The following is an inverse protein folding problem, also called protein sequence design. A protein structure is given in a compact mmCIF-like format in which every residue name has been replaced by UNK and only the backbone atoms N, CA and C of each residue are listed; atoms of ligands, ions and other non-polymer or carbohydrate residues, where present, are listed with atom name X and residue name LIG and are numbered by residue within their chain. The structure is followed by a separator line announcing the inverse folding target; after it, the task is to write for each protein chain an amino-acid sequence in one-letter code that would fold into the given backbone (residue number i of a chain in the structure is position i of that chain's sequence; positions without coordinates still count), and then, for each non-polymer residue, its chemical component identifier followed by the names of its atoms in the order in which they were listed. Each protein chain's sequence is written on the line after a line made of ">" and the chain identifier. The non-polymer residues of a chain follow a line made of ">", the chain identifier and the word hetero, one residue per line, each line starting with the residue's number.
data_IF_107142946817
#
_entry.id   IF_107142946817
#
_cell.length_a   1.000
_cell.length_b   1.000
_cell.length_c   1.000
_cell.angle_alpha   90.00
_cell.angle_beta   90.00
_cell.angle_gamma   90.00
#
_symmetry.space_group_name_H-M   'P 1'
#
loop_
_entity.id
_entity.type
_entity.pdbx_description
1 polymer ?
#
# COMPACT_ATOMS: atom_id res chain seq x y z
N UNK A 1 18.16 65.74 58.53
CA UNK A 1 16.96 64.91 59.64
C UNK A 1 17.65 63.18 60.07
N UNK A 2 17.42 63.04 60.92
CA UNK A 2 17.96 61.45 61.71
C UNK A 2 16.87 60.25 60.74
N UNK A 3 16.88 59.59 60.58
CA UNK A 3 15.66 58.69 59.83
C UNK A 3 16.30 57.16 61.10
N UNK A 4 15.59 56.28 60.63
CA UNK A 4 15.51 55.27 61.33
C UNK A 4 16.48 53.96 60.96
N UNK A 5 16.65 54.70 59.78
CA UNK A 5 18.02 53.67 58.90
C UNK A 5 19.41 54.25 59.44
N UNK A 6 19.73 55.36 60.39
CA UNK A 6 20.54 55.88 61.17
C UNK A 6 20.59 54.91 62.40
N UNK A 7 19.78 54.37 62.88
CA UNK A 7 20.14 53.31 63.91
C UNK A 7 20.94 52.60 63.66
N UNK A 8 22.05 52.02 64.76
CA UNK A 8 22.93 50.75 64.94
C UNK A 8 22.55 49.78 65.43
N UNK A 9 23.04 48.51 65.52
CA UNK A 9 22.62 47.45 65.56
C UNK A 9 23.18 46.66 67.24
N UNK A 10 23.90 47.97 67.33
CA UNK A 10 24.90 47.76 68.66
C UNK A 10 23.97 49.14 69.36
N UNK A 11 23.26 48.64 70.56
CA UNK A 11 22.52 49.85 71.55
C UNK A 11 23.17 50.76 72.25
N UNK A 12 24.27 50.74 72.22
CA UNK A 12 24.99 51.21 73.04
C UNK A 12 25.25 52.80 72.22
N UNK A 13 25.45 52.54 71.39
CA UNK A 13 25.34 53.40 69.96
C UNK A 13 24.09 54.63 69.52
N UNK A 14 22.89 53.95 70.00
CA UNK A 14 21.90 54.49 69.99
C UNK A 14 21.18 55.33 70.72
N UNK A 15 21.68 56.16 71.88
CA UNK A 15 21.39 56.95 72.62
C UNK A 15 21.55 58.46 71.78
N UNK A 16 22.51 58.63 71.12
CA UNK A 16 22.50 59.84 70.25
C UNK A 16 22.15 60.22 68.53
N UNK A 17 21.91 58.50 68.23
CA UNK A 17 21.75 58.74 66.94
C UNK A 17 20.57 59.16 66.48
N UNK A 18 19.57 59.51 67.15
CA UNK A 18 18.49 60.53 66.61
C UNK A 18 18.10 61.80 67.74
N UNK A 19 18.59 63.22 67.42
CA UNK A 19 18.56 64.02 68.41
C UNK A 19 16.84 64.18 69.23
N UNK A 20 16.15 63.65 68.27
CA UNK A 20 14.65 63.80 69.23
C UNK A 20 14.50 62.42 69.97
N UNK A 21 15.12 61.35 69.76
CA UNK A 21 15.13 60.20 71.06
C UNK A 21 16.09 60.08 72.00
N UNK A 22 16.28 60.33 73.26
CA UNK A 22 16.93 60.13 74.14
C UNK A 22 16.63 59.00 75.24
N UNK A 23 17.50 57.80 74.67
CA UNK A 23 17.67 56.53 75.24
C UNK A 23 18.49 56.06 75.75
N UNK A 24 19.49 57.35 75.93
CA UNK A 24 21.06 57.64 76.59
C UNK A 24 20.85 56.19 78.33
N UNK A 25 21.86 55.26 78.51
CA UNK A 25 21.49 54.88 79.90
C UNK A 25 22.05 55.79 80.71
N UNK A 26 21.18 55.32 81.89
CA UNK A 26 21.02 56.59 83.22
C UNK A 26 19.87 57.72 82.84
N UNK A 27 19.19 57.93 81.82
CA UNK A 27 18.26 58.55 81.45
C UNK A 27 17.17 59.12 82.59
N UNK A 28 17.03 60.43 82.84
CA UNK A 28 16.09 60.84 83.47
C UNK A 28 14.45 60.39 83.18
N UNK A 29 13.59 60.45 84.20
CA UNK A 29 12.38 59.34 83.87
C UNK A 29 11.57 60.39 82.70
N UNK A 30 12.10 61.58 83.12
CA UNK A 30 11.06 62.79 82.16
C UNK A 30 11.36 62.47 80.85
N UNK A 31 12.20 61.90 80.15
CA UNK A 31 13.08 62.06 78.89
C UNK A 31 12.04 60.98 78.40
N UNK A 32 11.93 59.66 79.05
CA UNK A 32 11.10 58.32 78.59
C UNK A 32 9.94 58.62 77.67
N UNK A 33 8.78 59.50 78.19
CA UNK A 33 7.66 59.59 77.50
C UNK A 33 7.99 60.52 76.01
N UNK A 34 8.66 61.13 76.03
CA UNK A 34 9.08 61.92 74.40
C UNK A 34 9.74 60.82 73.51
N UNK A 35 10.82 60.16 74.02
CA UNK A 35 11.61 59.74 73.29
C UNK A 35 10.82 58.27 72.68
N UNK A 36 9.77 57.92 73.21
CA UNK A 36 8.81 57.08 73.09
C UNK A 36 7.85 57.06 71.90
N UNK A 37 7.45 57.86 72.42
CA UNK A 37 6.33 59.05 71.28
C UNK A 37 7.37 59.21 69.71
N UNK A 38 8.73 59.66 70.15
CA UNK A 38 8.75 59.83 68.82
C UNK A 38 10.10 58.82 68.30
N UNK A 39 9.86 57.46 69.06
CA UNK A 39 10.51 56.08 68.31
C UNK A 39 9.05 55.49 67.52
N UNK A 40 7.89 55.52 68.62
CA UNK A 40 7.00 55.41 67.44
C UNK A 40 6.93 56.32 66.15
N UNK A 41 6.73 57.64 66.16
CA UNK A 41 6.81 57.91 64.92
C UNK A 41 7.97 57.45 64.02
N UNK A 42 9.03 57.13 64.35
CA UNK A 42 10.24 56.58 63.00
C UNK A 42 9.89 55.29 62.71
N UNK A 43 8.66 54.26 63.24
CA UNK A 43 8.38 53.30 63.05
C UNK A 43 7.68 53.57 62.12
N UNK A 44 6.54 54.08 62.47
CA UNK A 44 5.45 55.04 61.47
C UNK A 44 5.99 55.28 60.04
N UNK A 45 7.05 56.26 60.22
CA UNK A 45 7.68 56.85 58.87
C UNK A 45 8.50 55.66 57.46
N UNK A 46 8.69 54.38 58.71
CA UNK A 46 9.13 53.22 58.21
C UNK A 46 8.08 52.72 57.77
N UNK A 47 7.16 52.23 58.29
CA UNK A 47 5.52 51.57 57.65
C UNK A 47 5.08 52.00 56.29
N UNK A 48 5.16 53.85 57.05
CA UNK A 48 4.40 54.75 55.68
C UNK A 48 5.25 54.17 54.51
N UNK A 49 6.20 54.00 54.28
CA UNK A 49 7.35 53.75 53.32
C UNK A 49 7.66 51.95 52.61
N UNK A 50 7.26 51.16 53.50
CA UNK A 50 7.15 49.98 53.06
C UNK A 50 5.87 49.31 52.89
N UNK A 51 4.76 50.23 53.12
CA UNK A 51 3.73 49.77 53.34
C UNK A 51 3.02 50.03 51.61
N UNK A 52 3.06 50.41 50.87
CA UNK A 52 3.15 50.86 49.50
C UNK A 52 1.91 51.86 49.17
N UNK A 53 1.78 52.52 49.86
CA UNK A 53 1.06 53.89 50.16
C UNK A 53 1.58 55.21 49.35
N UNK A 54 3.11 55.28 49.34
CA UNK A 54 3.56 55.97 48.11
C UNK A 54 2.86 55.79 47.04
N UNK A 55 2.87 56.83 46.24
CA UNK A 55 2.54 56.56 45.33
C UNK A 55 3.67 57.33 44.29
N UNK A 56 4.43 56.89 42.85
CA UNK A 56 5.39 57.40 42.37
C UNK A 56 5.21 58.62 41.29
N UNK A 57 5.46 59.77 41.18
CA UNK A 57 5.48 60.80 40.64
C UNK A 57 6.19 60.41 38.89
N UNK A 58 5.94 61.32 38.08
CA UNK A 58 7.52 61.68 37.07
C UNK A 58 6.36 61.30 35.87
N UNK A 59 7.75 60.69 34.74
CA UNK A 59 7.29 59.70 33.76
C UNK A 59 7.08 58.22 33.93
N UNK A 60 6.52 57.72 32.65
CA UNK A 60 6.71 55.78 33.06
C UNK A 60 8.42 55.59 33.12
N UNK A 61 9.04 56.36 32.79
CA UNK A 61 10.83 55.32 33.08
C UNK A 61 11.64 56.80 33.87
N UNK A 62 11.41 57.49 34.16
CA UNK A 62 11.69 58.56 35.35
C UNK A 62 10.91 59.24 36.43
N UNK A 63 10.99 58.45 37.48
CA UNK A 63 10.00 58.29 38.49
C UNK A 63 10.82 59.27 39.53
N UNK A 64 10.17 59.75 39.86
CA UNK A 64 10.32 60.48 41.34
C UNK A 64 9.30 60.18 42.78
N UNK A 65 9.70 60.05 44.18
CA UNK A 65 8.76 60.07 45.33
C UNK A 65 9.63 60.67 46.44
N UNK A 66 8.58 61.31 47.12
CA UNK A 66 9.24 61.75 48.32
C UNK A 66 8.37 60.55 49.53
N UNK A 67 10.05 59.91 50.22
CA UNK A 67 9.65 59.39 51.07
C UNK A 67 9.18 59.75 52.73
N UNK A 68 9.00 59.06 53.38
CA UNK A 68 8.00 59.81 54.82
C UNK A 68 9.76 59.74 55.82
N UNK A 69 10.56 58.59 55.72
CA UNK A 69 11.78 58.64 56.51
C UNK A 69 12.89 59.55 55.40
N UNK A 70 13.52 61.05 56.36
CA UNK A 70 14.11 61.64 56.10
C UNK A 70 15.71 61.23 55.65
N UNK A 71 16.27 60.52 54.65
CA UNK A 71 17.67 60.10 54.70
C UNK A 71 17.61 60.61 53.56
N UNK A 72 19.35 61.38 53.56
CA UNK A 72 19.83 62.31 52.61
C UNK A 72 20.92 62.04 51.84
N UNK A 73 21.08 60.50 52.16
CA UNK A 73 22.34 59.62 51.02
C UNK A 73 21.71 58.05 50.95
N UNK A 74 21.91 57.86 49.83
CA UNK A 74 21.49 56.08 49.44
C UNK A 74 22.58 55.25 50.24
N UNK A 75 21.76 54.67 51.20
CA UNK A 75 22.80 53.13 51.08
C UNK A 75 21.94 51.66 51.32
N UNK A 76 23.00 50.89 51.20
CA UNK A 76 22.65 49.48 51.50
C UNK A 76 21.40 49.09 52.77
N UNK A 77 20.09 48.61 52.26
CA UNK A 77 19.52 48.52 53.23
C UNK A 77 17.98 49.45 53.63
N UNK A 78 17.90 50.29 52.48
CA UNK A 78 17.17 51.26 52.39
C UNK A 78 15.96 50.73 51.31
N UNK A 79 14.31 50.56 51.76
CA UNK A 79 13.49 49.68 51.01
C UNK A 79 12.19 50.95 51.18
N UNK A 80 11.36 50.63 49.96
CA UNK A 80 9.89 51.89 49.70
C UNK A 80 9.31 50.51 48.77
N UNK A 81 8.28 50.80 48.81
CA UNK A 81 7.00 50.16 48.76
C UNK A 81 6.74 51.25 47.82
N UNK A 82 6.45 51.13 46.34
CA UNK A 82 5.76 52.41 45.47
C UNK A 82 4.64 52.05 44.80
N UNK A 83 3.55 52.59 44.68
CA UNK A 83 2.67 52.26 43.86
C UNK A 83 2.88 53.40 42.41
N UNK A 84 2.66 52.61 41.16
CA UNK A 84 2.87 52.93 40.08
C UNK A 84 1.74 53.54 39.16
N UNK A 85 2.40 54.81 38.70
CA UNK A 85 1.07 55.59 37.78
C UNK A 85 1.14 54.95 36.43
N UNK A 86 2.45 54.93 36.03
CA UNK A 86 2.43 54.35 34.55
C UNK A 86 3.25 53.57 34.29
N UNK A 87 2.80 52.32 33.32
CA UNK A 87 3.91 50.99 32.86
C UNK A 87 5.17 51.66 32.04
N UNK A 88 5.98 51.09 32.51
CA UNK A 88 7.65 51.52 32.11
C UNK A 88 7.80 50.52 30.39
N UNK A 89 7.87 51.78 30.03
CA UNK A 89 8.24 51.44 28.42
C UNK A 89 10.06 50.96 28.03
N UNK A 90 10.74 51.15 29.16
CA UNK A 90 11.87 50.83 28.71
C UNK A 90 12.56 50.73 30.19
N UNK A 91 14.23 51.04 30.47
CA UNK A 91 14.94 51.19 31.37
C UNK A 91 14.12 53.14 32.08
N UNK A 92 14.21 52.21 33.41
CA UNK A 92 13.75 53.00 34.47
C UNK A 92 14.61 53.84 35.07
N UNK A 93 14.52 54.66 35.76
CA UNK A 93 14.81 55.59 37.02
C UNK A 93 14.38 55.89 37.99
N UNK A 94 14.67 56.16 39.23
CA UNK A 94 14.06 56.31 40.60
C UNK A 94 14.98 57.31 41.44
N UNK A 95 14.12 58.56 41.59
CA UNK A 95 15.11 59.44 42.38
C UNK A 95 13.96 59.83 43.41
N UNK A 96 14.22 59.72 44.76
CA UNK A 96 13.95 59.51 46.36
C UNK A 96 14.28 60.88 46.73
N UNK A 97 13.73 61.29 47.48
CA UNK A 97 13.90 62.50 48.33
C UNK A 97 14.61 63.68 47.47
N UNK A 98 14.71 63.64 46.44
CA UNK A 98 15.55 64.72 45.74
C UNK A 98 16.90 64.29 45.68
N UNK A 99 17.23 63.32 45.99
CA UNK A 99 19.13 63.17 46.28
C UNK A 99 19.77 63.02 45.10
N UNK A 100 18.95 61.90 44.06
CA UNK A 100 19.30 62.15 42.65
C UNK A 100 18.96 61.06 41.89
N UNK A 101 18.88 60.87 40.70
CA UNK A 101 18.38 59.82 40.26
C UNK A 101 19.18 58.51 39.76
N UNK A 102 19.00 57.27 40.49
CA UNK A 102 19.21 55.89 40.32
C UNK A 102 18.70 55.13 39.04
N UNK A 103 19.13 54.08 38.89
CA UNK A 103 18.74 53.20 37.77
C UNK A 103 17.66 51.97 38.69
N UNK A 104 16.55 51.41 37.92
CA UNK A 104 15.94 50.65 38.72
C UNK A 104 16.33 49.10 38.15
N UNK A 105 16.70 48.29 38.05
CA UNK A 105 17.06 46.78 37.98
C UNK A 105 16.57 45.88 38.49
N UNK A 106 16.43 45.00 37.51
CA UNK A 106 15.72 43.53 38.09
C UNK A 106 16.59 42.39 38.33
N UNK A 107 16.27 41.70 39.11
CA UNK A 107 17.25 39.81 38.97
C UNK A 107 16.60 39.22 37.63
N UNK A 108 17.51 38.88 36.99
CA UNK A 108 17.11 37.25 35.84
C UNK A 108 18.26 36.70 36.11
N UNK A 109 17.55 35.26 35.40
CA UNK A 109 18.54 33.88 35.74
C UNK A 109 20.29 33.99 35.51
N UNK A 110 20.67 35.30 34.40
CA UNK A 110 21.58 35.63 33.82
C UNK A 110 22.30 37.15 35.31
N UNK A 111 21.62 37.37 35.94
CA UNK A 111 22.49 38.53 36.69
C UNK A 111 21.49 40.21 36.69
N UNK A 112 21.81 40.21 37.22
CA UNK A 112 20.78 42.23 37.38
C UNK A 112 20.88 42.75 36.01
N UNK A 113 19.97 43.13 35.86
CA UNK A 113 19.54 44.14 34.10
C UNK A 113 19.07 44.82 34.36
N UNK A 114 19.06 45.78 33.17
CA UNK A 114 17.78 47.10 33.16
C UNK A 114 16.67 46.53 33.35
N UNK A 115 15.46 47.38 33.46
CA UNK A 115 13.59 47.25 33.13
C UNK A 115 13.87 47.29 31.08
N UNK A 116 13.16 46.66 31.09
CA UNK A 116 12.66 46.48 29.29
C UNK A 116 11.05 46.95 28.52
N UNK A 117 11.01 47.06 30.16
CA UNK A 117 8.99 47.66 29.75
C UNK A 117 8.22 46.68 30.25
N UNK A 118 7.14 47.03 31.04
CA UNK A 118 6.14 45.95 31.04
C UNK A 118 6.24 46.05 32.77
N UNK A 119 7.44 45.04 33.26
CA UNK A 119 8.00 45.60 34.27
C UNK A 119 7.17 45.64 36.31
N UNK A 120 6.87 47.22 35.40
CA UNK A 120 5.94 48.20 36.77
C UNK A 120 4.93 48.09 35.74
N UNK A 121 4.24 47.96 36.01
CA UNK A 121 2.49 47.86 35.62
C UNK A 121 2.29 49.46 36.47
N UNK A 122 0.76 50.35 36.11
CA UNK A 122 0.38 51.40 36.25
C UNK A 122 -0.74 50.39 37.47
N UNK A 123 -1.06 51.34 38.78
CA UNK A 123 -1.65 50.75 40.11
C UNK A 123 -0.97 49.70 40.68
N UNK A 124 -0.17 48.65 40.03
CA UNK A 124 1.23 47.87 40.93
C UNK A 124 1.97 48.19 41.96
N UNK A 125 2.00 47.90 42.67
CA UNK A 125 2.88 48.31 44.38
C UNK A 125 4.03 47.30 43.87
N UNK A 126 5.03 48.07 43.86
CA UNK A 126 6.41 47.68 43.85
C UNK A 126 7.63 47.57 45.03
N UNK A 127 8.03 46.42 45.60
CA UNK A 127 9.21 46.84 47.09
C UNK A 127 10.54 47.00 46.03
N UNK A 128 11.37 48.30 46.11
CA UNK A 128 12.61 48.96 45.87
C UNK A 128 13.53 48.59 47.11
N UNK A 129 14.95 47.99 46.61
CA UNK A 129 15.81 47.83 47.72
C UNK A 129 17.20 48.36 47.45
N UNK A 130 17.19 49.44 47.44
CA UNK A 130 18.56 50.42 47.45
C UNK A 130 19.91 49.32 47.37
N UNK A 131 20.68 49.07 46.66
CA UNK A 131 22.00 48.39 46.75
C UNK A 131 23.23 49.18 45.93
N UNK A 132 24.25 49.22 46.33
CA UNK A 132 25.48 50.03 46.40
C UNK A 132 26.44 49.68 45.36
N UNK A 133 26.00 48.24 45.34
CA UNK A 133 26.89 47.21 43.98
C UNK A 133 26.38 47.29 42.65
N UNK A 134 25.05 47.41 42.60
CA UNK A 134 24.19 46.93 41.37
C UNK A 134 24.65 48.23 40.65
N UNK A 135 24.23 48.14 39.27
CA UNK A 135 24.84 49.22 37.96
C UNK A 135 26.13 49.18 38.15
N UNK A 136 26.92 47.76 37.79
CA UNK A 136 28.49 48.40 37.78
C UNK A 136 29.19 49.38 39.19
N UNK A 137 28.56 49.17 40.12
CA UNK A 137 28.97 49.36 41.23
C UNK A 137 28.41 51.43 41.29
N UNK A 138 27.87 51.83 40.21
CA UNK A 138 27.17 52.90 40.42
C UNK A 138 25.53 52.87 41.77
N UNK A 139 25.17 52.17 42.08
CA UNK A 139 24.21 52.18 42.94
C UNK A 139 23.05 52.06 41.76
N UNK A 140 21.87 51.43 42.76
CA UNK A 140 20.63 50.99 42.17
C UNK A 140 19.63 50.88 42.81
N UNK A 141 18.45 51.11 42.56
CA UNK A 141 17.12 50.19 43.32
C UNK A 141 16.95 48.52 42.24
N UNK A 142 17.46 48.07 43.74
CA UNK A 142 17.01 46.55 42.94
C UNK A 142 15.19 46.24 42.88
N UNK A 143 14.07 45.84 41.76
CA UNK A 143 12.98 45.73 41.99
C UNK A 143 12.70 44.06 42.49
N UNK A 144 12.33 43.69 43.92
CA UNK A 144 11.99 42.73 44.01
C UNK A 144 10.45 41.56 43.63
N UNK A 145 9.51 42.40 42.43
CA UNK A 145 8.24 41.69 42.18
C UNK A 145 7.98 42.42 41.01
N UNK A 146 9.20 42.43 40.41
CA UNK A 146 8.89 42.93 38.78
C UNK A 146 7.14 42.05 38.12
N UNK A 147 6.41 42.55 37.51
CA UNK A 147 5.42 42.25 37.09
C UNK A 147 5.79 40.66 35.81
N UNK A 148 5.29 39.82 35.72
CA UNK A 148 5.82 38.69 35.12
C UNK A 148 4.78 38.49 33.91
N UNK A 149 5.55 38.39 32.93
CA UNK A 149 4.84 38.53 31.41
C UNK A 149 4.37 36.56 31.43
N UNK A 150 3.49 36.38 31.57
CA UNK A 150 2.74 35.19 31.88
C UNK A 150 1.98 34.53 30.54
N UNK A 151 2.09 34.79 29.49
CA UNK A 151 1.39 34.93 27.93
C UNK A 151 2.71 33.99 27.40
N UNK A 152 3.80 33.61 27.43
CA UNK A 152 4.67 32.44 27.03
C UNK A 152 4.66 31.42 27.70
N UNK A 153 4.23 30.99 28.39
CA UNK A 153 3.75 29.63 29.20
C UNK A 153 3.08 28.74 28.74
N UNK A 154 2.46 27.28 28.63
CA UNK A 154 2.03 26.77 28.72
C UNK A 154 0.98 26.35 29.63
N UNK A 155 -0.30 25.83 29.53
CA UNK A 155 -0.90 26.14 30.57
C UNK A 155 -1.31 24.79 30.36
N UNK A 156 -1.97 24.06 31.66
CA UNK A 156 -2.46 21.96 32.07
C UNK A 156 -4.07 23.15 31.38
N UNK A 157 -4.72 23.69 31.34
CA UNK A 157 -6.06 23.75 30.72
C UNK A 157 -5.82 25.33 29.61
N UNK A 158 -6.64 24.82 28.47
CA UNK A 158 -6.94 25.87 27.39
C UNK A 158 -6.17 25.48 25.95
N UNK A 159 -6.82 26.22 25.52
CA UNK A 159 -5.71 25.47 23.60
C UNK A 159 -4.71 26.39 23.56
N UNK A 160 -3.53 26.13 23.45
CA UNK A 160 -2.17 26.06 23.45
C UNK A 160 -1.38 26.25 21.47
N UNK A 161 -0.79 27.21 21.16
CA UNK A 161 -0.67 27.46 19.79
C UNK A 161 1.01 27.07 20.04
N UNK A 162 1.65 26.60 19.28
CA UNK A 162 3.44 26.02 19.41
C UNK A 162 3.82 25.82 18.13
N UNK A 163 4.16 27.72 17.55
CA UNK A 163 5.00 27.67 16.39
C UNK A 163 5.91 27.93 16.00
N UNK A 164 6.41 26.63 15.50
CA UNK A 164 8.25 26.49 15.67
C UNK A 164 8.75 25.93 16.88
N UNK A 165 7.83 25.11 17.39
CA UNK A 165 8.78 24.29 18.49
C UNK A 165 8.57 22.76 18.29
N UNK A 166 9.92 22.26 18.80
CA UNK A 166 9.98 20.94 19.15
C UNK A 166 9.46 20.42 20.06
N UNK A 167 8.57 19.06 19.74
CA UNK A 167 8.39 18.53 21.43
C UNK A 167 9.40 17.36 21.25
N UNK A 168 9.87 16.95 22.83
CA UNK A 168 10.73 15.74 22.90
C UNK A 168 10.05 15.12 23.58
N UNK A 169 9.30 13.66 22.90
CA UNK A 169 8.40 12.86 23.53
C UNK A 169 7.46 13.54 24.04
N UNK A 170 6.50 14.14 24.03
CA UNK A 170 5.08 14.48 24.31
C UNK A 170 4.46 12.82 24.22
N UNK A 171 3.49 12.79 25.45
CA UNK A 171 2.36 11.85 25.31
C UNK A 171 0.80 12.68 24.97
N UNK A 172 0.33 12.27 23.51
CA UNK A 172 -0.38 12.72 22.92
C UNK A 172 -1.94 12.08 22.52
N UNK A 173 -2.54 12.32 23.93
CA UNK A 173 -3.89 10.93 23.65
C UNK A 173 -4.62 10.64 23.07
N UNK A 174 -5.03 11.88 22.23
CA UNK A 174 -5.76 11.91 20.93
C UNK A 174 -5.14 12.95 20.22
N UNK A 175 -4.44 12.84 19.73
CA UNK A 175 -3.88 13.64 18.26
C UNK A 175 -4.80 13.71 17.14
N UNK A 176 -5.10 14.72 16.55
CA UNK A 176 -6.11 15.01 15.21
C UNK A 176 -4.46 15.57 14.46
N UNK A 177 -4.15 14.81 13.50
CA UNK A 177 -2.59 15.24 12.99
C UNK A 177 -3.20 15.83 11.38
N UNK A 178 -3.53 17.08 10.92
CA UNK A 178 -3.70 17.68 9.69
C UNK A 178 -2.50 17.98 9.00
N UNK A 179 -2.27 17.12 8.01
CA UNK A 179 -1.13 17.78 7.05
C UNK A 179 0.01 17.02 7.33
N UNK A 180 0.26 16.06 8.33
CA UNK A 180 1.44 15.64 8.74
C UNK A 180 2.14 14.56 7.75
N UNK A 181 3.33 13.95 7.90
CA UNK A 181 3.66 13.56 7.45
C UNK A 181 4.08 12.43 8.88
N UNK A 182 4.37 11.15 9.13
CA UNK A 182 4.86 10.11 10.16
C UNK A 182 5.71 9.21 9.26
N UNK A 183 6.86 9.19 10.04
CA UNK A 183 7.70 7.86 9.74
C UNK A 183 7.62 6.05 10.93
N UNK A 184 7.13 5.52 10.32
CA UNK A 184 7.15 4.59 10.96
C UNK A 184 5.69 4.27 11.92
N UNK A 185 4.63 4.58 11.49
CA UNK A 185 3.53 4.99 11.94
C UNK A 185 2.73 3.46 12.45
N UNK A 186 2.35 2.72 13.62
CA UNK A 186 1.49 1.40 13.82
C UNK A 186 0.31 1.87 13.98
N UNK A 187 -1.26 1.38 13.38
CA UNK A 187 -2.46 1.56 13.38
C UNK A 187 -3.30 0.37 13.99
N UNK A 188 -3.33 0.38 15.00
CA UNK A 188 -3.80 -0.16 15.83
C UNK A 188 -5.46 0.02 16.17
N UNK A 189 -6.18 -0.78 15.96
CA UNK A 189 -7.63 -0.56 16.21
C UNK A 189 -8.61 0.95 15.48
N UNK A 190 -7.50 1.12 14.68
CA UNK A 190 -8.38 2.29 13.81
C UNK A 190 -9.51 2.27 12.65
N UNK A 191 -10.33 2.76 12.29
CA UNK A 191 -11.54 3.09 11.40
C UNK A 191 -10.66 3.82 10.48
N UNK A 192 -10.65 3.68 9.01
CA UNK A 192 -9.78 4.44 8.23
C UNK A 192 -11.27 4.91 7.34
N UNK A 193 -12.12 5.68 7.51
CA UNK A 193 -13.08 6.41 7.07
C UNK A 193 -12.62 6.97 5.50
N UNK A 194 -12.68 6.70 4.25
CA UNK A 194 -12.46 7.10 2.97
C UNK A 194 -10.69 7.30 2.74
N UNK A 195 -9.65 6.49 3.57
CA UNK A 195 -8.47 6.26 2.74
C UNK A 195 -7.95 6.31 1.44
N UNK A 196 -7.03 7.00 0.97
CA UNK A 196 -6.36 6.71 -0.15
C UNK A 196 -5.32 6.07 0.52
N UNK A 197 -4.43 5.07 0.15
CA UNK A 197 -3.75 4.54 0.13
C UNK A 197 -2.46 4.38 -1.08
N UNK A 198 -1.32 5.48 -1.03
CA UNK A 198 -0.34 5.48 -1.73
C UNK A 198 1.25 4.50 -1.35
N UNK A 199 1.77 3.46 -1.81
CA UNK A 199 2.39 2.78 -2.30
C UNK A 199 4.01 3.65 -2.26
N UNK A 200 4.71 3.13 -2.27
CA UNK A 200 5.71 3.16 -2.88
C UNK A 200 6.10 2.69 -4.35
N UNK A 201 6.77 3.61 -4.87
CA UNK A 201 6.31 3.04 -6.64
C UNK A 201 7.41 2.80 -7.32
N UNK A 202 7.72 1.93 -8.29
CA UNK A 202 8.87 1.45 -9.19
C UNK A 202 8.00 1.26 -10.61
N UNK A 203 9.15 0.92 -10.94
CA UNK A 203 8.99 0.51 -12.37
C UNK A 203 9.63 -0.89 -12.39
N UNK A 204 10.25 -1.06 -11.39
CA UNK A 204 10.93 -2.07 -11.41
C UNK A 204 10.80 -2.33 -9.59
N UNK A 205 10.20 -2.73 -8.82
CA UNK A 205 9.79 -2.97 -7.57
C UNK A 205 10.75 -3.87 -7.16
N UNK A 206 11.78 -3.67 -6.10
CA UNK A 206 12.39 -4.62 -5.55
C UNK A 206 12.39 -4.48 -4.03
N UNK A 207 11.65 -4.80 -3.31
CA UNK A 207 11.37 -4.66 -1.88
C UNK A 207 12.28 -5.44 -1.34
N UNK A 208 13.52 -4.83 0.03
CA UNK A 208 14.25 -5.74 0.31
C UNK A 208 14.15 -5.83 1.57
N UNK A 209 12.65 -5.97 2.42
CA UNK A 209 12.50 -6.25 3.97
C UNK A 209 11.12 -6.67 3.62
N UNK A 210 10.83 -7.68 4.53
CA UNK A 210 9.24 -8.40 4.67
C UNK A 210 8.30 -7.35 5.21
N UNK A 211 7.19 -7.40 4.29
CA UNK A 211 6.48 -6.25 4.64
C UNK A 211 6.48 -5.03 3.90
N UNK A 212 7.35 -4.55 3.47
CA UNK A 212 7.40 -3.98 2.02
C UNK A 212 6.91 -4.22 1.03
N UNK A 213 5.74 -2.68 0.91
CA UNK A 213 4.91 -3.04 -0.60
C UNK A 213 5.09 -1.97 -1.33
N UNK A 214 5.74 -2.62 -2.81
CA UNK A 214 5.79 -1.45 -3.91
C UNK A 214 4.50 -1.27 -5.10
N UNK A 215 3.89 -0.57 -5.48
CA UNK A 215 3.12 -0.79 -6.41
C UNK A 215 4.09 -0.43 -7.53
N UNK A 216 4.16 -1.31 -8.92
CA UNK A 216 4.91 -1.76 -10.07
C UNK A 216 4.18 -0.58 -11.20
N UNK A 217 4.62 0.51 -11.45
CA UNK A 217 4.33 1.32 -12.06
C UNK A 217 3.98 0.95 -13.86
N UNK A 218 4.78 0.39 -14.17
CA UNK A 218 4.66 -0.26 -15.88
C UNK A 218 4.05 -1.29 -16.14
N UNK A 219 3.92 -2.26 -14.99
CA UNK A 219 3.40 -3.50 -14.92
C UNK A 219 1.85 -3.39 -14.37
N UNK A 220 1.40 -2.51 -13.86
CA UNK A 220 -0.18 -2.64 -13.44
C UNK A 220 0.15 -3.50 -12.16
N UNK A 221 1.08 -3.89 -11.39
CA UNK A 221 1.29 -5.00 -10.18
C UNK A 221 1.99 -4.55 -8.70
N UNK A 222 1.22 -5.43 -7.88
CA UNK A 222 1.78 -5.14 -6.52
C UNK A 222 2.76 -6.15 -5.97
N UNK A 223 4.17 -5.56 -5.28
CA UNK A 223 5.07 -6.50 -4.94
C UNK A 223 5.24 -6.78 -3.89
N UNK A 224 5.78 -7.49 -3.36
CA UNK A 224 5.72 -7.80 -1.46
C UNK A 224 6.43 -8.31 -1.49
N UNK A 225 7.65 -8.02 -0.19
CA UNK A 225 8.44 -9.12 0.24
C UNK A 225 9.98 -8.57 0.55
N UNK A 226 10.99 -9.65 1.13
CA UNK A 226 12.20 -9.26 1.54
C UNK A 226 13.14 -9.56 0.30
N UNK A 227 13.53 -9.16 -0.93
CA UNK A 227 13.99 -9.49 -2.88
C UNK A 227 14.43 -11.01 -2.71
N UNK A 228 13.83 -12.12 -1.35
CA UNK A 228 14.50 -13.41 -2.15
C UNK A 228 13.18 -14.14 -1.92
N UNK A 229 12.05 -13.80 -1.56
CA UNK A 229 10.64 -14.20 -1.63
C UNK A 229 9.69 -13.23 -1.96
N UNK A 230 9.83 -12.71 -2.86
CA UNK A 230 7.96 -11.54 -3.38
C UNK A 230 7.45 -12.30 -3.93
N UNK A 231 6.00 -11.50 -3.19
CA UNK A 231 4.89 -11.81 -4.21
C UNK A 231 4.11 -10.82 -4.59
N UNK A 232 3.81 -11.63 -5.87
CA UNK A 232 3.25 -10.56 -6.85
C UNK A 232 1.37 -10.67 -7.08
N UNK A 233 1.04 -9.42 -6.23
CA UNK A 233 -0.41 -8.84 -6.74
C UNK A 233 -0.45 -8.53 -8.14
N UNK A 234 -0.94 -9.60 -9.58
CA UNK A 234 -1.22 -8.59 -10.59
C UNK A 234 -2.75 -8.88 -10.62
N UNK A 235 -2.95 -7.43 -11.45
CA UNK A 235 -4.47 -7.89 -11.70
C UNK A 235 -4.78 -9.12 -13.11
N UNK A 236 -5.76 -9.78 -13.06
CA UNK A 236 -5.95 -10.43 -14.35
C UNK A 236 -5.55 -9.76 -15.41
N UNK A 237 -5.20 -9.89 -16.68
CA UNK A 237 -4.95 -9.44 -17.75
C UNK A 237 -6.31 -8.77 -17.81
N UNK A 238 -6.91 -7.17 -18.21
CA UNK A 238 -8.00 -6.92 -18.25
C UNK A 238 -7.98 -6.87 -20.18
N UNK A 239 -8.66 -7.73 -20.20
CA UNK A 239 -9.31 -8.39 -21.48
C UNK A 239 -10.72 -8.36 -22.17
N UNK A 240 -11.28 -7.77 -22.63
CA UNK A 240 -12.62 -8.12 -23.17
C UNK A 240 -12.83 -9.24 -24.13
N UNK A 241 -12.13 -10.03 -23.84
CA UNK A 241 -11.97 -11.31 -24.60
C UNK A 241 -11.08 -12.65 -23.93
N UNK A 242 -12.20 -13.42 -23.74
CA UNK A 242 -11.61 -15.16 -23.60
C UNK A 242 -10.05 -15.40 -22.82
N UNK A 243 -10.74 -16.23 -21.36
CA UNK A 243 -9.90 -16.21 -20.51
C UNK A 243 -8.85 -16.94 -21.08
N UNK A 244 -8.09 -16.38 -21.05
CA UNK A 244 -5.87 -16.83 -21.69
C UNK A 244 -5.84 -17.58 -19.95
N UNK A 245 -5.73 -18.88 -18.83
CA UNK A 245 -5.13 -19.14 -18.14
C UNK A 245 -3.91 -19.08 -17.74
N UNK A 246 -3.56 -17.81 -16.98
CA UNK A 246 -2.11 -17.51 -16.92
C UNK A 246 -1.40 -18.87 -16.28
N UNK A 247 -0.20 -19.37 -17.01
CA UNK A 247 0.85 -20.03 -16.56
C UNK A 247 0.96 -19.78 -15.36
N UNK A 248 1.04 -20.45 -14.15
CA UNK A 248 1.41 -20.37 -13.00
C UNK A 248 2.62 -21.67 -13.36
N UNK A 249 3.77 -21.07 -13.96
CA UNK A 249 5.64 -21.50 -14.14
C UNK A 249 6.80 -20.49 -13.66
N UNK A 250 6.21 -19.36 -12.71
CA UNK A 250 6.82 -18.67 -12.39
C UNK A 250 8.10 -17.36 -13.56
N UNK A 251 7.82 -18.16 -14.96
CA UNK A 251 8.66 -17.15 -16.07
C UNK A 251 7.57 -16.13 -16.67
N UNK A 252 8.67 -14.95 -16.31
CA UNK A 252 7.74 -13.58 -16.93
C UNK A 252 7.59 -13.66 -18.75
N UNK A 253 6.10 -13.74 -19.36
CA UNK A 253 5.82 -13.22 -20.16
C UNK A 253 5.89 -14.23 -21.48
N UNK A 254 5.47 -15.38 -20.81
CA UNK A 254 5.15 -16.83 -22.61
C UNK A 254 3.65 -16.16 -22.90
N UNK A 255 3.31 -15.77 -23.36
CA UNK A 255 2.32 -15.86 -24.01
C UNK A 255 1.55 -17.05 -25.01
N UNK A 256 0.76 -18.15 -24.37
CA UNK A 256 0.53 -19.59 -25.27
C UNK A 256 0.48 -19.25 -26.43
N UNK A 257 1.22 -20.20 -27.28
CA UNK A 257 1.45 -20.04 -28.88
C UNK A 257 0.92 -21.28 -29.53
N UNK A 258 -0.26 -21.97 -28.09
CA UNK A 258 -1.07 -22.88 -29.05
C UNK A 258 -2.26 -23.24 -27.75
N UNK A 259 -3.90 -22.81 -28.47
CA UNK A 259 -4.59 -22.12 -26.77
C UNK A 259 -5.30 -23.65 -26.46
N UNK A 260 -5.36 -23.64 -25.50
CA UNK A 260 -6.66 -24.09 -24.49
C UNK A 260 -7.76 -22.52 -24.46
N UNK A 261 -8.57 -22.20 -24.87
CA UNK A 261 -9.55 -21.77 -24.91
C UNK A 261 -11.13 -21.76 -24.29
N UNK A 262 -10.97 -21.99 -22.56
CA UNK A 262 -11.92 -21.96 -22.06
C UNK A 262 -13.40 -21.03 -21.88
N UNK A 263 -13.70 -21.27 -22.80
CA UNK A 263 -15.12 -20.30 -23.00
C UNK A 263 -16.06 -20.08 -21.35
N UNK A 264 -16.64 -19.38 -21.11
CA UNK A 264 -17.44 -18.88 -19.89
C UNK A 264 -18.58 -19.57 -20.05
N UNK A 265 -19.27 -20.09 -21.12
CA UNK A 265 -20.08 -21.37 -20.78
C UNK A 265 -19.76 -22.54 -20.85
N UNK A 266 -18.81 -23.34 -20.37
CA UNK A 266 -18.10 -24.02 -20.06
C UNK A 266 -17.85 -25.31 -21.10
N UNK A 267 -18.09 -24.45 -22.81
CA UNK A 267 -17.52 -25.36 -23.21
C UNK A 267 -16.10 -25.37 -24.14
N UNK A 268 -15.31 -26.41 -24.02
CA UNK A 268 -13.53 -26.48 -24.59
C UNK A 268 -14.08 -26.92 -26.03
N UNK A 269 -13.90 -26.19 -27.06
CA UNK A 269 -14.16 -26.02 -27.85
C UNK A 269 -12.15 -26.13 -28.63
N UNK A 270 -12.22 -27.27 -29.37
CA UNK A 270 -10.67 -27.45 -30.00
C UNK A 270 -11.24 -27.93 -31.52
N UNK A 271 -10.72 -26.91 -32.13
CA UNK A 271 -10.55 -26.92 -33.59
C UNK A 271 -9.57 -28.21 -34.05
N UNK A 272 -10.65 -29.26 -34.11
CA UNK A 272 -9.72 -30.86 -34.43
C UNK A 272 -9.98 -31.72 -33.86
N UNK A 273 -10.96 -31.72 -33.14
CA UNK A 273 -11.29 -32.48 -31.90
C UNK A 273 -10.61 -32.00 -30.53
N UNK A 274 -10.70 -32.78 -29.48
CA UNK A 274 -10.75 -32.76 -27.98
C UNK A 274 -9.48 -33.80 -27.43
N UNK A 275 -8.12 -33.20 -27.26
CA UNK A 275 -7.35 -33.87 -26.80
C UNK A 275 -7.33 -34.05 -25.25
N UNK A 276 -7.07 -35.63 -24.42
CA UNK A 276 -6.09 -35.73 -23.05
C UNK A 276 -4.72 -36.47 -23.12
N UNK A 277 -3.75 -35.02 -22.99
CA UNK A 277 -2.36 -36.03 -23.57
C UNK A 277 -2.48 -35.96 -24.99
N UNK A 278 -1.53 -36.54 -25.41
CA UNK A 278 -1.42 -36.98 -26.77
C UNK A 278 -2.32 -38.09 -27.30
N UNK A 279 -3.60 -38.18 -26.54
CA UNK A 279 -5.06 -38.89 -27.10
C UNK A 279 -6.21 -38.58 -27.55
N UNK A 280 -6.64 -38.29 -28.83
CA UNK A 280 -7.89 -37.75 -29.70
C UNK A 280 -8.64 -38.87 -28.80
N UNK A 281 -9.56 -38.13 -27.98
CA UNK A 281 -11.12 -38.52 -26.99
C UNK A 281 -12.13 -38.98 -27.87
N UNK A 282 -12.19 -38.50 -29.18
CA UNK A 282 -13.48 -38.37 -29.58
C UNK A 282 -13.41 -37.65 -30.64
N UNK A 283 -14.83 -37.91 -31.73
CA UNK A 283 -15.37 -36.47 -32.73
C UNK A 283 -14.76 -37.16 -34.30
N UNK A 284 -15.71 -36.59 -34.96
CA UNK A 284 -15.99 -36.76 -36.22
C UNK A 284 -14.54 -37.46 -36.97
N UNK A 285 -14.67 -38.27 -38.50
CA UNK A 285 -13.13 -38.70 -39.08
C UNK A 285 -12.59 -37.64 -39.32
N UNK A 286 -11.35 -37.70 -39.32
CA UNK A 286 -10.73 -36.54 -39.90
C UNK A 286 -11.07 -36.54 -41.52
N UNK A 287 -10.59 -37.80 -42.49
CA UNK A 287 -11.17 -38.12 -43.85
C UNK A 287 -12.31 -39.08 -43.56
N UNK A 288 -13.03 -39.15 -44.86
CA UNK A 288 -13.60 -40.64 -45.44
C UNK A 288 -13.77 -40.62 -46.99
N UNK A 289 -13.61 -41.72 -47.55
CA UNK A 289 -13.00 -42.42 -49.01
C UNK A 289 -14.41 -43.33 -49.28
N UNK A 290 -14.73 -43.17 -50.27
CA UNK A 290 -16.10 -43.94 -50.82
C UNK A 290 -16.00 -44.57 -52.15
N UNK A 291 -15.95 -46.09 -52.10
CA UNK A 291 -16.15 -46.34 -53.49
C UNK A 291 -17.81 -45.75 -54.00
N UNK A 292 -18.02 -44.46 -54.93
CA UNK A 292 -19.17 -43.91 -55.89
C UNK A 292 -19.28 -44.76 -57.00
N UNK A 293 -20.73 -44.93 -56.95
CA UNK A 293 -21.20 -45.65 -58.19
C UNK A 293 -22.55 -44.95 -58.97
N UNK A 294 -22.75 -44.33 -60.01
CA UNK A 294 -24.08 -44.08 -60.82
C UNK A 294 -25.30 -44.80 -59.75
N UNK A 295 -26.41 -44.29 -59.73
CA UNK A 295 -27.75 -44.97 -58.60
C UNK A 295 -27.90 -46.18 -59.69
N UNK A 296 -28.21 -47.38 -58.93
CA UNK A 296 -29.11 -48.64 -59.92
C UNK A 296 -27.88 -49.14 -60.31
N UNK A 297 -26.30 -49.04 -60.49
CA UNK A 297 -25.30 -49.51 -60.75
C UNK A 297 -24.95 -50.47 -59.72
N UNK A 298 -24.53 -51.95 -60.04
CA UNK A 298 -23.97 -52.77 -58.82
C UNK A 298 -22.33 -53.03 -58.38
N UNK A 299 -22.05 -53.13 -57.60
CA UNK A 299 -20.88 -53.59 -56.82
C UNK A 299 -19.94 -53.91 -57.67
N UNK A 300 -19.90 -54.69 -58.64
CA UNK A 300 -19.11 -55.51 -59.68
C UNK A 300 -19.15 -56.95 -59.27
N UNK A 301 -18.47 -57.33 -60.01
CA UNK A 301 -18.24 -59.06 -59.73
C UNK A 301 -17.03 -59.08 -59.02
N UNK A 302 -17.01 -59.92 -58.12
CA UNK A 302 -16.39 -60.72 -57.15
C UNK A 302 -15.68 -61.64 -57.60
N UNK A 303 -14.94 -62.30 -57.89
CA UNK A 303 -14.39 -63.52 -58.18
C UNK A 303 -13.61 -64.17 -56.66
N UNK A 304 -13.55 -65.48 -56.98
CA UNK A 304 -12.90 -66.48 -55.49
C UNK A 304 -12.07 -66.97 -55.53
N UNK A 305 -11.77 -66.84 -53.96
CA UNK A 305 -10.38 -67.27 -54.13
C UNK A 305 -8.83 -66.43 -53.87
N UNK A 306 -9.08 -65.47 -54.60
CA UNK A 306 -7.67 -64.17 -54.32
C UNK A 306 -8.61 -63.39 -53.73
N UNK A 307 -7.39 -62.83 -52.74
CA UNK A 307 -7.91 -61.56 -52.56
C UNK A 307 -7.77 -60.23 -53.63
N UNK A 308 -9.14 -59.72 -53.74
CA UNK A 308 -9.55 -58.82 -54.69
C UNK A 308 -9.44 -57.22 -53.77
N UNK A 309 -9.09 -56.71 -54.51
CA UNK A 309 -8.86 -54.77 -54.22
C UNK A 309 -10.64 -53.99 -54.66
N UNK A 310 -11.09 -53.44 -53.51
CA UNK A 310 -12.13 -52.93 -53.42
C UNK A 310 -11.89 -51.36 -54.14
N UNK A 311 -12.60 -51.01 -54.93
CA UNK A 311 -12.68 -49.64 -55.44
C UNK A 311 -12.72 -48.66 -54.17
N UNK A 312 -12.03 -47.45 -54.61
CA UNK A 312 -11.54 -46.29 -53.81
C UNK A 312 -11.59 -45.60 -54.78
N UNK A 313 -12.76 -44.42 -54.83
CA UNK A 313 -12.92 -43.59 -56.00
C UNK A 313 -13.02 -42.24 -55.57
N UNK A 314 -13.46 -41.75 -54.70
CA UNK A 314 -14.25 -40.74 -54.02
C UNK A 314 -13.58 -40.06 -52.64
N UNK A 315 -13.03 -38.80 -52.73
CA UNK A 315 -12.62 -38.40 -50.68
C UNK A 315 -14.08 -37.52 -51.22
N UNK A 316 -14.71 -38.02 -49.65
CA UNK A 316 -16.15 -37.32 -49.89
C UNK A 316 -15.74 -36.15 -48.77
N UNK A 317 -14.50 -36.56 -47.91
CA UNK A 317 -14.47 -35.58 -46.47
C UNK A 317 -12.83 -35.66 -46.22
N UNK A 318 -11.89 -34.60 -46.65
CA UNK A 318 -10.86 -34.52 -46.63
C UNK A 318 -10.34 -33.15 -46.23
N UNK A 319 -11.01 -32.08 -45.25
CA UNK A 319 -10.95 -30.83 -45.23
C UNK A 319 -9.01 -30.19 -44.58
N UNK A 320 -8.65 -31.33 -44.22
CA UNK A 320 -7.15 -30.80 -44.10
C UNK A 320 -5.91 -31.23 -44.72
N UNK A 321 -6.65 -32.33 -46.05
CA UNK A 321 -5.79 -32.81 -47.12
C UNK A 321 -4.48 -33.88 -46.56
N UNK A 322 -5.29 -34.98 -45.32
CA UNK A 322 -4.76 -36.35 -44.59
C UNK A 322 -3.95 -36.88 -45.39
N UNK A 323 -4.99 -37.17 -46.77
CA UNK A 323 -5.20 -38.50 -47.34
C UNK A 323 -4.89 -38.17 -48.66
N UNK A 324 -3.94 -39.26 -49.52
CA UNK A 324 -4.54 -38.82 -51.07
C UNK A 324 -4.73 -40.14 -51.80
N UNK A 325 -5.27 -39.75 -52.51
CA UNK A 325 -6.46 -41.59 -53.44
C UNK A 325 -5.87 -41.21 -54.29
N UNK A 326 -5.36 -42.41 -54.85
CA UNK A 326 -5.25 -43.00 -56.50
C UNK A 326 -5.13 -44.01 -56.63
N UNK A 327 -5.79 -44.73 -57.54
CA UNK A 327 -5.53 -46.43 -58.03
C UNK A 327 -5.94 -47.47 -57.19
N UNK A 328 -6.98 -46.72 -56.52
CA UNK A 328 -7.97 -47.86 -55.30
C UNK A 328 -7.07 -47.32 -53.90
N UNK A 329 -6.00 -46.59 -53.96
CA UNK A 329 -5.53 -46.57 -52.45
C UNK A 329 -5.78 -45.39 -52.08
N UNK A 330 -4.99 -45.60 -50.69
CA UNK A 330 -4.77 -44.30 -49.65
C UNK A 330 -3.81 -44.05 -49.19
N UNK A 331 -2.86 -43.04 -49.15
CA UNK A 331 -2.06 -43.01 -48.35
C UNK A 331 -1.79 -41.14 -47.36
N UNK A 332 -1.76 -41.77 -46.48
CA UNK A 332 -2.18 -40.70 -45.22
C UNK A 332 -0.83 -39.93 -45.16
N UNK A 333 -1.07 -38.81 -44.79
CA UNK A 333 0.34 -37.60 -44.42
C UNK A 333 0.63 -37.95 -42.84
N UNK A 334 -0.31 -38.59 -41.90
CA UNK A 334 0.07 -38.54 -40.54
C UNK A 334 -0.15 -40.22 -40.32
N UNK A 335 0.35 -40.81 -39.02
CA UNK A 335 -0.22 -41.97 -39.00
C UNK A 335 -1.82 -41.70 -37.90
N UNK A 336 -2.53 -43.03 -38.04
CA UNK A 336 -3.58 -42.67 -37.77
C UNK A 336 -4.26 -44.12 -37.64
N UNK A 337 -5.73 -44.20 -37.33
CA UNK A 337 -6.39 -45.23 -37.57
C UNK A 337 -7.33 -44.94 -38.36
N UNK A 338 -7.72 -46.46 -39.14
CA UNK A 338 -8.52 -46.30 -40.10
C UNK A 338 -10.04 -47.35 -40.08
N UNK A 339 -11.23 -46.93 -39.92
CA UNK A 339 -12.45 -47.94 -39.99
C UNK A 339 -12.89 -47.93 -41.76
N UNK A 340 -13.29 -49.31 -42.08
CA UNK A 340 -14.18 -49.75 -43.29
C UNK A 340 -14.98 -50.67 -43.16
N UNK A 341 -15.83 -50.39 -44.31
CA UNK A 341 -17.08 -51.30 -44.62
C UNK A 341 -16.70 -51.30 -45.78
N UNK A 342 -17.04 -52.71 -46.56
CA UNK A 342 -16.76 -53.35 -47.99
C UNK A 342 -17.53 -54.58 -48.18
N UNK A 343 -19.23 -54.30 -48.12
CA UNK A 343 -20.47 -54.89 -48.77
C UNK A 343 -20.17 -56.17 -49.99
N UNK A 344 -20.26 -56.83 -49.44
CA UNK A 344 -20.55 -58.39 -50.89
C UNK A 344 -22.09 -58.74 -50.80
N UNK A 345 -22.61 -59.10 -51.72
CA UNK A 345 -23.83 -59.55 -52.24
C UNK A 345 -23.50 -60.99 -53.21
N UNK A 346 -24.65 -61.88 -52.72
CA UNK A 346 -24.72 -63.09 -53.36
C UNK A 346 -23.66 -64.05 -53.54
N UNK A 347 -22.24 -63.74 -52.89
CA UNK A 347 -21.17 -64.51 -52.90
C UNK A 347 -21.23 -65.68 -52.27
N UNK A 348 -20.05 -66.78 -51.92
CA UNK A 348 -20.51 -67.80 -51.16
C UNK A 348 -20.45 -67.85 -49.34
N UNK A 349 -20.26 -68.32 -48.82
CA UNK A 349 -20.53 -68.61 -47.47
C UNK A 349 -19.71 -67.79 -46.45
N UNK A 350 -18.33 -67.92 -46.85
CA UNK A 350 -17.13 -67.21 -45.55
C UNK A 350 -16.78 -65.89 -47.27
N UNK A 351 -16.79 -64.62 -46.31
CA UNK A 351 -15.83 -63.40 -46.55
C UNK A 351 -15.33 -63.17 -46.02
N UNK A 352 -14.15 -62.67 -45.91
CA UNK A 352 -13.49 -61.57 -44.90
C UNK A 352 -12.29 -60.59 -46.23
N UNK A 353 -12.58 -59.42 -44.95
CA UNK A 353 -11.97 -58.26 -45.62
C UNK A 353 -10.65 -58.21 -44.88
N UNK A 354 -9.47 -57.08 -45.47
CA UNK A 354 -8.57 -56.94 -44.85
C UNK A 354 -7.51 -55.54 -45.49
N UNK A 355 -7.48 -54.85 -44.47
CA UNK A 355 -6.35 -53.61 -44.87
C UNK A 355 -4.88 -54.01 -45.35
N UNK A 356 -4.95 -54.15 -46.78
CA UNK A 356 -3.70 -54.33 -47.17
C UNK A 356 -2.11 -52.88 -47.20
N UNK A 357 -1.35 -53.07 -46.93
CA UNK A 357 -0.30 -52.01 -46.51
C UNK A 357 0.50 -52.58 -48.06
N UNK A 358 0.22 -51.51 -49.08
CA UNK A 358 0.79 -52.17 -50.40
C UNK A 358 2.02 -51.84 -50.69
N UNK A 359 2.75 -50.62 -49.67
CA UNK A 359 4.41 -50.15 -49.91
C UNK A 359 4.76 -50.67 -49.24
N UNK A 360 4.65 -52.02 -48.16
CA UNK A 360 5.34 -52.65 -47.26
C UNK A 360 5.06 -54.46 -47.47
N UNK A 361 3.85 -54.48 -48.61
CA UNK A 361 3.77 -55.86 -49.04
C UNK A 361 2.73 -56.69 -47.98
N UNK A 362 2.32 -56.33 -46.78
CA UNK A 362 2.03 -56.83 -45.49
C UNK A 362 0.46 -56.86 -45.12
N UNK A 363 -0.01 -57.27 -44.67
CA UNK A 363 -2.02 -56.98 -44.12
C UNK A 363 -1.37 -56.14 -42.73
N UNK A 364 -1.88 -55.16 -43.02
CA UNK A 364 -2.06 -54.06 -41.28
C UNK A 364 -3.46 -54.51 -40.26
N UNK A 365 -4.40 -55.13 -41.21
CA UNK A 365 -5.20 -55.58 -39.97
C UNK A 365 -6.23 -56.05 -40.45
N UNK A 366 -6.78 -57.48 -39.91
CA UNK A 366 -7.96 -58.09 -40.50
C UNK A 366 -9.09 -57.66 -40.13
N UNK A 367 -10.51 -57.64 -41.39
CA UNK A 367 -11.75 -57.19 -40.81
C UNK A 367 -12.37 -58.16 -39.80
N UNK A 368 -13.39 -58.19 -39.95
CA UNK A 368 -14.63 -59.18 -39.00
C UNK A 368 -14.51 -60.56 -39.95
N UNK A 369 -14.58 -61.75 -39.24
CA UNK A 369 -15.00 -62.82 -39.89
C UNK A 369 -16.51 -62.87 -40.39
N UNK A 370 -16.92 -62.34 -41.56
CA UNK A 370 -18.28 -62.65 -42.00
C UNK A 370 -19.19 -63.57 -43.08
N UNK A 371 -20.41 -64.01 -42.72
CA UNK A 371 -20.61 -64.76 -44.08
C UNK A 371 -21.78 -63.96 -44.39
N UNK A 372 -22.23 -64.63 -45.96
CA UNK A 372 -22.88 -64.28 -46.60
C UNK A 372 -23.85 -65.83 -47.33
N UNK A 373 -24.56 -66.31 -46.34
CA UNK A 373 -25.42 -67.43 -46.58
C UNK A 373 -26.49 -67.42 -47.11
N UNK A 374 -27.04 -68.03 -48.25
CA UNK A 374 -28.17 -67.82 -49.07
C UNK A 374 -28.52 -66.30 -49.55
N UNK A 375 -27.54 -65.95 -50.46
CA UNK A 375 -28.14 -64.78 -51.06
C UNK A 375 -28.45 -63.94 -50.11
N UNK A 376 -27.37 -63.68 -49.16
CA UNK A 376 -27.55 -62.30 -48.48
C UNK A 376 -26.88 -61.13 -48.94
N UNK A 377 -26.84 -60.32 -48.01
CA UNK A 377 -25.51 -59.03 -47.98
C UNK A 377 -24.55 -59.22 -46.70
N UNK A 378 -23.39 -59.13 -46.80
CA UNK A 378 -22.33 -59.26 -45.62
C UNK A 378 -22.00 -57.62 -45.66
N UNK A 379 -21.51 -56.93 -44.05
CA UNK A 379 -21.03 -55.42 -44.12
C UNK A 379 -19.73 -55.49 -44.83
N UNK A 380 -18.76 -56.80 -44.49
CA UNK A 380 -17.28 -56.90 -44.50
C UNK A 380 -16.28 -55.46 -43.69
N UNK A 381 -16.81 -55.63 -42.91
CA UNK A 381 -15.87 -54.30 -41.71
C UNK A 381 -14.71 -54.64 -41.25
N UNK A 382 -14.11 -53.85 -41.01
CA UNK A 382 -12.91 -53.75 -40.00
C UNK A 382 -11.76 -52.46 -39.61
N UNK A 383 -11.48 -52.55 -38.84
CA UNK A 383 -10.52 -51.35 -38.52
C UNK A 383 -8.64 -52.12 -38.39
N UNK A 384 -8.00 -50.79 -38.46
CA UNK A 384 -6.44 -50.98 -38.24
C UNK A 384 -5.95 -49.94 -38.22
N UNK A 385 -4.74 -49.75 -37.57
CA UNK A 385 -3.51 -48.06 -37.91
C UNK A 385 -3.22 -48.45 -39.49
N UNK A 386 -3.12 -47.10 -39.72
CA UNK A 386 -1.66 -46.52 -40.84
C UNK A 386 -0.96 -46.09 -40.23
N UNK A 387 0.26 -45.86 -41.19
CA UNK A 387 1.79 -45.06 -40.92
C UNK A 387 1.78 -44.27 -42.18
N UNK A 388 1.88 -43.04 -41.76
CA UNK A 388 2.19 -41.52 -42.85
C UNK A 388 3.16 -42.16 -43.81
N UNK A 389 2.73 -41.86 -45.05
CA UNK A 389 3.55 -41.87 -46.17
C UNK A 389 3.10 -43.36 -46.48
N UNK A 390 2.95 -44.43 -46.46
CA UNK A 390 2.15 -45.55 -46.75
C UNK A 390 1.05 -45.62 -47.08
N UNK A 391 1.12 -46.33 -48.57
CA UNK A 391 -0.18 -46.64 -49.34
C UNK A 391 -0.82 -47.86 -48.77
N UNK A 392 -2.19 -47.92 -49.01
CA UNK A 392 -2.82 -48.88 -48.03
C UNK A 392 -4.03 -48.99 -49.29
N UNK A 393 -4.46 -50.59 -49.48
CA UNK A 393 -6.09 -50.74 -49.74
C UNK A 393 -7.01 -51.49 -49.28
N UNK A 394 -7.91 -51.62 -49.37
CA UNK A 394 -9.20 -52.42 -48.96
C UNK A 394 -9.07 -53.80 -49.75
N UNK A 395 -8.27 -55.02 -49.14
CA UNK A 395 -9.19 -56.09 -50.06
C UNK A 395 -10.18 -56.94 -49.73
N UNK A 396 -10.48 -57.58 -50.45
CA UNK A 396 -12.08 -58.92 -49.98
C UNK A 396 -11.91 -59.88 -50.71
N UNK A 397 -11.75 -60.84 -50.20
CA UNK A 397 -11.99 -62.39 -50.18
C UNK A 397 -13.02 -63.07 -50.13
N UNK A 398 -13.70 -63.99 -51.15
CA UNK A 398 -14.72 -65.13 -50.75
C UNK A 398 -14.49 -66.60 -51.11
N UNK A 399 -14.97 -67.28 -50.60
CA UNK A 399 -15.02 -68.80 -51.07
C UNK A 399 -15.63 -69.08 -52.27
N UNK A 400 -16.97 -68.26 -53.01
CA UNK A 400 -17.46 -68.36 -54.46
C UNK A 400 -17.96 -66.60 -54.76
N UNK A 401 -17.82 -66.59 -56.17
CA UNK A 401 -17.71 -65.59 -56.15
C UNK A 401 -19.25 -65.48 -57.04
N UNK A 402 -19.62 -63.91 -57.23
CA UNK A 402 -20.57 -63.47 -57.80
C UNK A 402 -20.69 -62.50 -58.98
N UNK A 403 -21.23 -62.36 -60.08
CA UNK A 403 -20.95 -61.51 -61.29
C UNK A 403 -21.62 -60.37 -61.11
N UNK A 404 -21.30 -58.84 -61.31
CA UNK A 404 -22.38 -57.92 -61.35
C UNK A 404 -22.76 -57.19 -59.96
N UNK A 405 -22.73 -58.01 -59.12
CA UNK A 405 -23.42 -57.74 -57.72
C UNK A 405 -22.51 -58.30 -56.45
N UNK A 406 -21.45 -58.52 -56.45
CA UNK A 406 -20.75 -59.47 -55.81
C UNK A 406 -19.99 -58.81 -54.66
N UNK A 407 -19.62 -57.74 -55.26
CA UNK A 407 -19.09 -56.37 -54.45
C UNK A 407 -20.40 -55.44 -53.51
N UNK A 408 -21.83 -55.65 -54.05
CA UNK A 408 -22.61 -55.35 -53.19
C UNK A 408 -23.46 -55.41 -54.12
N UNK A 409 -25.25 -54.73 -53.95
CA UNK A 409 -25.68 -54.93 -54.95
C UNK A 409 -26.50 -53.44 -54.44
N UNK A 410 -26.90 -52.69 -55.64
CA UNK A 410 -27.82 -51.13 -56.00
C UNK A 410 -29.22 -51.35 -55.20
N UNK A 411 -29.13 -50.25 -54.02
CA UNK A 411 -30.42 -50.07 -53.91
C UNK A 411 -31.33 -48.75 -54.71
N UNK A 412 -30.39 -48.22 -55.57
CA UNK A 412 -31.61 -47.48 -56.21
C UNK A 412 -31.86 -46.37 -56.09
N UNK A 413 -32.47 -45.86 -54.15
CA UNK A 413 -32.83 -44.38 -53.64
C UNK A 413 -32.43 -43.55 -53.57
N UNK A 414 -30.64 -43.34 -54.26
CA UNK A 414 -29.85 -42.26 -53.93
C UNK A 414 -29.38 -41.38 -55.42
N UNK A 415 -28.65 -40.53 -54.96
CA UNK A 415 -27.67 -39.78 -55.93
C UNK A 415 -27.21 -41.23 -56.69
N UNK A 416 -26.16 -41.78 -55.82
CA UNK A 416 -25.12 -42.80 -55.91
C UNK A 416 -25.11 -44.01 -55.19
N UNK A 417 -24.74 -44.84 -55.23
CA UNK A 417 -24.53 -46.23 -54.57
C UNK A 417 -23.22 -45.99 -54.24
N UNK A 418 -23.08 -46.40 -52.29
CA UNK A 418 -21.60 -46.24 -51.76
C UNK A 418 -21.36 -48.04 -51.13
N UNK A 419 -20.46 -48.38 -52.15
CA UNK A 419 -19.87 -50.03 -51.65
C UNK A 419 -19.02 -49.59 -50.49
N UNK A 420 -17.86 -49.56 -51.03
CA UNK A 420 -16.34 -49.40 -49.81
C UNK A 420 -16.63 -47.59 -49.17
N UNK A 421 -16.04 -47.82 -47.63
CA UNK A 421 -16.21 -46.72 -47.24
C UNK A 421 -15.01 -47.12 -46.23
N UNK A 422 -14.02 -46.10 -46.24
CA UNK A 422 -12.86 -45.60 -45.68
C UNK A 422 -13.25 -44.68 -44.76
N UNK A 423 -13.11 -44.76 -43.37
CA UNK A 423 -12.92 -43.56 -42.56
C UNK A 423 -11.47 -43.62 -41.74
N UNK A 424 -11.06 -42.63 -41.67
CA UNK A 424 -9.66 -42.09 -41.21
C UNK A 424 -10.02 -41.10 -39.80
N UNK A 425 -9.12 -41.21 -39.07
CA UNK A 425 -8.66 -40.24 -37.60
C UNK A 425 -7.48 -40.26 -37.83
N UNK A 426 -6.78 -38.96 -37.62
CA UNK A 426 -5.14 -38.89 -36.70
C UNK A 426 -4.72 -39.54 -35.50
N UNK A 427 -3.78 -40.03 -35.52
CA UNK A 427 -3.22 -40.01 -33.88
C UNK A 427 -2.28 -39.16 -33.81
N UNK A 428 -2.24 -38.24 -32.51
CA UNK A 428 -1.28 -37.17 -32.11
C UNK A 428 -0.07 -37.50 -32.28
#
# INVERSE_FOLDING_TARGET
>A
MASIYDWSMVAANNGAADAQINYSEGMPPSAVNNSARQAMARNAELLGDIGGALTAGGTADALTVTANSSFTAYANGQVLALRIATDNTGAATLNVNGIGAKSIRKMLSSGESALTGAELQATGIYLLMYQSALNAAAGAWLLLNPTMDLSAYVTLTGTQTLTNKTLTSPAINTPTITGGSGSGMTLTTATLTTPTLTLKQSAAPAPTAEGDIQWDTDDDRIVIGDSVAQKIFSSNPATTVDNTVPRFDGLKGATQTSGVTISDTNAVTAAGGYYVGSVRVGGAPDAVLEDQKATGTDGGTFSSGAWMTRTLNTEVFDPAGLIALAANRFTPTVAGWVEWSAPSCAVGTNIQTRLQNITDGTTAAMGVSDNNRASSTAPGLGGGPVVAGKAYEIQHQCDAGAVTEGFGIASGFGSHEVYTRVKFWRTA
#
